data_IF_912758844463
#
_entry.id   IF_912758844463
#
_cell.length_a   1.000
_cell.length_b   1.000
_cell.length_c   1.000
_cell.angle_alpha   90.00
_cell.angle_beta   90.00
_cell.angle_gamma   90.00
#
_symmetry.space_group_name_H-M   'P 1'
#
loop_
_entity.id
_entity.type
_entity.pdbx_description
1 polymer ?
#
# COMPACT_ATOMS: atom_id res chain seq x y z
N UNK A 1 8.74 -10.67 -13.23
CA UNK A 1 7.58 -10.56 -12.81
C UNK A 1 7.21 -10.56 -11.36
N UNK A 2 7.56 -12.02 -10.33
CA UNK A 2 7.53 -12.24 -9.15
C UNK A 2 7.82 -10.96 -8.35
N UNK A 3 8.64 -10.22 -8.54
CA UNK A 3 9.10 -9.02 -7.65
C UNK A 3 7.83 -7.83 -7.48
N UNK A 4 7.20 -7.84 -8.30
CA UNK A 4 6.35 -6.40 -8.62
C UNK A 4 4.98 -6.92 -7.49
N UNK A 5 4.78 -8.35 -7.69
CA UNK A 5 3.72 -8.97 -6.81
C UNK A 5 4.25 -8.63 -5.34
N UNK A 6 5.26 -9.14 -4.85
CA UNK A 6 6.09 -9.02 -3.47
C UNK A 6 6.05 -7.43 -3.25
N UNK A 7 6.51 -6.67 -4.23
CA UNK A 7 6.56 -5.15 -3.63
C UNK A 7 5.01 -4.84 -3.14
N UNK A 8 3.47 -5.46 -3.69
CA UNK A 8 2.56 -5.33 -3.39
C UNK A 8 2.02 -5.71 -1.90
N UNK A 9 2.62 -6.54 -1.76
CA UNK A 9 2.22 -7.16 -0.15
C UNK A 9 2.94 -6.77 1.34
N UNK A 10 2.51 -6.54 2.07
CA UNK A 10 2.74 -6.17 3.57
C UNK A 10 2.46 -7.20 4.37
N UNK A 11 3.44 -7.90 4.25
CA UNK A 11 3.92 -9.28 6.28
C UNK A 11 3.02 -8.37 6.99
N UNK A 12 2.47 -8.92 7.77
CA UNK A 12 1.94 -8.47 9.62
C UNK A 12 0.33 -8.83 9.60
N UNK A 13 0.56 -8.17 10.82
CA UNK A 13 -1.18 -7.68 11.25
C UNK A 13 -1.98 -7.00 9.75
N UNK A 14 -3.27 -7.44 9.70
CA UNK A 14 -3.96 -6.91 8.66
C UNK A 14 -4.36 -5.42 9.29
N UNK A 15 -4.00 -4.22 8.04
CA UNK A 15 -4.45 -2.86 8.07
C UNK A 15 -5.57 -2.44 7.97
N UNK A 16 -6.82 -2.48 8.53
CA UNK A 16 -8.00 -1.76 7.81
C UNK A 16 -8.19 -0.61 7.66
N UNK A 17 -9.16 0.05 6.65
CA UNK A 17 -9.25 1.27 6.13
C UNK A 17 -9.33 2.53 7.64
N UNK A 18 -9.76 2.10 8.68
CA UNK A 18 -9.83 2.68 9.64
C UNK A 18 -8.61 3.27 10.47
N UNK A 19 -7.73 2.33 10.15
CA UNK A 19 -6.02 1.94 11.04
C UNK A 19 -5.21 2.88 9.73
N UNK A 20 -5.56 2.43 8.35
CA UNK A 20 -4.68 3.16 7.03
C UNK A 20 -4.58 4.85 7.44
N UNK A 21 -5.97 5.14 7.38
CA UNK A 21 -6.44 6.73 7.32
C UNK A 21 -5.49 7.32 8.89
N UNK A 22 -4.59 6.79 9.74
CA UNK A 22 -4.10 6.98 11.15
C UNK A 22 -2.30 6.76 10.50
N UNK A 23 -2.29 5.98 9.53
CA UNK A 23 -0.44 6.14 9.28
C UNK A 23 0.13 7.22 8.48
N UNK A 24 -0.37 8.35 8.43
CA UNK A 24 0.19 9.42 7.81
C UNK A 24 1.96 9.17 8.62
N UNK A 25 2.72 9.40 7.29
CA UNK A 25 4.55 9.06 7.44
C UNK A 25 4.78 7.62 8.10
N UNK A 26 3.62 6.70 7.79
CA UNK A 26 4.43 5.67 7.79
C UNK A 26 5.20 4.89 7.13
N UNK A 27 6.04 3.92 7.04
CA UNK A 27 7.01 3.19 6.17
C UNK A 27 6.73 1.97 6.34
N UNK A 28 5.77 0.91 5.88
CA UNK A 28 5.58 0.06 5.20
C UNK A 28 6.88 -1.18 4.92
N UNK A 29 6.99 -2.21 5.14
CA UNK A 29 7.75 -2.96 4.73
C UNK A 29 7.55 -3.83 3.77
N UNK A 30 7.93 -4.04 2.52
CA UNK A 30 7.31 -5.22 1.98
C UNK A 30 7.57 -6.44 1.51
N UNK A 31 6.48 -7.45 0.96
CA UNK A 31 7.38 -8.59 0.96
C UNK A 31 8.50 -8.83 0.34
N UNK A 32 8.98 -7.90 -0.56
CA UNK A 32 10.51 -7.51 -1.70
C UNK A 32 11.19 -6.99 -0.73
N UNK A 33 12.38 -7.75 -0.82
CA UNK A 33 13.50 -7.46 0.42
C UNK A 33 14.10 -6.02 0.27
N UNK A 34 14.47 -5.25 1.51
CA UNK A 34 14.70 -3.93 1.43
C UNK A 34 14.04 -3.29 0.28
N UNK A 35 12.92 -3.22 -0.01
CA UNK A 35 11.49 -2.07 -0.34
C UNK A 35 10.55 -1.82 1.32
N UNK A 36 10.50 -0.52 0.80
CA UNK A 36 10.04 -0.19 1.60
C UNK A 36 8.32 0.54 0.92
N UNK A 37 7.11 1.29 1.46
CA UNK A 37 6.26 1.88 0.88
C UNK A 37 6.07 3.42 1.73
N UNK A 38 6.60 4.33 1.47
CA UNK A 38 6.25 5.76 2.25
C UNK A 38 4.17 5.87 2.48
N UNK A 39 3.91 6.72 3.28
CA UNK A 39 2.62 6.53 3.37
C UNK A 39 2.25 8.01 4.00
N UNK A 40 1.99 8.62 2.67
CA UNK A 40 0.92 9.83 3.18
C UNK A 40 -0.53 10.18 3.43
N UNK A 41 -0.88 11.06 4.26
CA UNK A 41 -2.39 10.67 4.45
C UNK A 41 -2.78 12.32 4.66
N UNK A 42 -3.77 12.46 3.63
CA UNK A 42 -4.27 13.84 3.69
C UNK A 42 -5.67 13.58 3.37
N UNK A 43 -6.61 14.06 4.72
CA UNK A 43 -7.82 13.83 5.00
C UNK A 43 -8.33 12.35 4.59
N UNK A 44 -9.08 11.53 3.70
CA UNK A 44 -9.20 10.62 3.21
C UNK A 44 -8.57 10.18 2.20
N UNK A 45 -7.68 10.92 1.30
CA UNK A 45 -6.31 10.66 0.74
C UNK A 45 -5.16 9.85 1.05
N UNK A 46 -5.01 8.28 0.49
CA UNK A 46 -3.96 8.09 1.02
C UNK A 46 -3.16 8.29 -0.32
N UNK A 47 -1.75 8.14 -0.49
CA UNK A 47 -0.93 8.13 -1.37
C UNK A 47 0.65 7.46 -0.83
N UNK A 48 0.77 6.50 -1.77
CA UNK A 48 1.41 5.05 -1.45
C UNK A 48 2.96 5.92 -2.16
N UNK A 49 4.36 6.00 -1.34
CA UNK A 49 5.33 6.90 -2.21
C UNK A 49 6.27 5.24 -3.02
N UNK A 50 6.42 5.65 -3.77
CA UNK A 50 6.69 4.56 -5.10
C UNK A 50 8.45 4.76 -4.78
N UNK A 51 8.93 3.63 -5.94
CA UNK A 51 10.37 3.87 -6.00
C UNK A 51 10.28 4.36 -7.55
N UNK A 52 9.88 4.01 -8.54
CA UNK A 52 9.50 4.44 -9.53
C UNK A 52 9.64 6.12 -9.85
N UNK A 53 10.00 6.64 -10.89
CA UNK A 53 10.17 8.08 -10.77
C UNK A 53 8.85 8.12 -11.76
N UNK A 54 7.33 6.82 -12.04
CA UNK A 54 6.20 7.59 -11.96
C UNK A 54 5.41 8.40 -11.49
N UNK A 55 4.37 8.31 -11.20
CA UNK A 55 3.16 9.09 -10.28
C UNK A 55 3.01 7.61 -8.97
N UNK A 56 2.68 8.74 -7.90
CA UNK A 56 2.65 7.55 -6.85
C UNK A 56 1.08 7.11 -6.85
N UNK A 57 0.99 6.17 -6.76
CA UNK A 57 -0.65 5.76 -6.85
C UNK A 57 -0.93 5.73 -5.49
N UNK A 58 -2.39 5.54 -5.49
CA UNK A 58 -3.70 5.97 -4.13
C UNK A 58 -4.36 4.74 -4.05
N UNK A 59 -4.67 4.83 -2.81
CA UNK A 59 -5.63 3.94 -1.96
C UNK A 59 -7.07 4.31 -2.97
N UNK A 60 -8.05 3.62 -3.33
CA UNK A 60 -9.38 3.84 -3.83
C UNK A 60 -10.27 3.81 -3.03
N UNK A 61 -11.06 4.89 -2.34
CA UNK A 61 -12.29 4.91 -1.47
C UNK A 61 -12.94 3.64 -1.81
N UNK A 62 -13.41 3.35 -2.61
CA UNK A 62 -14.28 2.35 -2.98
C UNK A 62 -13.96 1.15 -3.21
N UNK A 63 -12.40 0.45 -3.18
CA UNK A 63 -12.22 -0.52 -2.92
C UNK A 63 -11.26 -0.91 -1.96
N UNK A 64 -11.82 -0.23 -0.26
CA UNK A 64 -11.13 -0.38 0.55
C UNK A 64 -11.35 -2.21 1.37
N UNK A 65 -10.61 -2.59 2.23
CA UNK A 65 -11.18 -3.32 3.26
C UNK A 65 -11.97 -4.98 1.94
N UNK A 66 -11.38 -5.09 0.86
CA UNK A 66 -11.85 -5.81 0.12
C UNK A 66 -12.80 -7.35 0.50
N UNK A 67 -11.59 -7.62 1.04
CA UNK A 67 -11.96 -9.23 1.88
C UNK A 67 -11.74 -9.28 3.74
N UNK A 68 -12.46 -8.52 4.19
CA UNK A 68 -12.37 -7.94 5.65
C UNK A 68 -13.26 -9.31 6.33
N UNK A 69 -12.34 -9.83 7.73
CA UNK A 69 -12.27 -10.68 8.26
C UNK A 69 -11.75 -11.75 7.66
N UNK A 70 -10.95 -11.68 6.34
CA UNK A 70 -9.82 -12.96 6.28
C UNK A 70 -8.60 -12.84 7.40
N UNK A 71 -7.66 -13.84 6.87
CA UNK A 71 -6.29 -13.76 7.66
C UNK A 71 -5.21 -12.14 7.34
N UNK A 72 -5.64 -11.60 5.67
CA UNK A 72 -5.18 -10.70 4.76
C UNK A 72 -6.33 -9.96 4.62
N UNK A 73 -6.14 -8.72 4.35
CA UNK A 73 -6.69 -7.43 3.56
C UNK A 73 -6.30 -7.29 3.13
N UNK A 74 -6.78 -7.01 1.29
CA UNK A 74 -6.57 -5.91 0.27
C UNK A 74 -7.54 -4.51 0.17
N UNK A 75 -6.42 -3.36 -0.51
CA UNK A 75 -7.58 -2.12 -0.74
C UNK A 75 -6.53 -2.16 -2.06
N UNK A 76 -7.43 -1.71 -3.20
CA UNK A 76 -7.33 -1.09 -4.45
C UNK A 76 -6.39 -0.02 -4.45
N UNK A 77 -5.54 -0.17 -5.08
CA UNK A 77 -4.80 1.09 -5.64
C UNK A 77 -5.52 1.72 -7.06
N UNK A 78 -4.98 2.63 -7.72
CA UNK A 78 -5.00 3.57 -8.75
C UNK A 78 -3.63 3.53 -10.14
N UNK A 79 -2.62 2.96 -9.62
CA UNK A 79 -1.49 2.59 -10.24
C UNK A 79 -0.98 1.40 -9.62
N UNK A 80 0.20 0.97 -10.59
CA UNK A 80 1.23 0.10 -10.24
C UNK A 80 1.98 0.35 -9.52
N UNK A 81 2.55 0.04 -8.30
CA UNK A 81 3.85 -0.19 -7.60
C UNK A 81 4.94 -0.78 -8.86
N UNK A 82 5.78 0.09 -8.59
CA UNK A 82 6.77 -0.89 -9.17
C UNK A 82 8.33 -0.31 -8.28
N UNK A 83 9.10 -1.52 -7.93
CA UNK A 83 10.19 -1.33 -6.84
C UNK A 83 11.53 -0.58 -7.90
N UNK A 84 11.13 -0.73 -9.07
CA UNK A 84 12.64 0.18 -10.06
C UNK A 84 12.19 1.39 -10.50
N UNK A 85 13.20 2.13 -10.19
CA UNK A 85 13.13 3.79 -10.75
C UNK A 85 13.38 3.53 -12.29
#
# INVERSE_FOLDING_TARGET
MEAILLYHVVPGAAILSETALKANGASLTTALAGKVIKVSVKGTKIDLGDYSKLRNPKVLLSGVDINRGNKQVAHAIDFVLLPNA
#
